data_IF_202929368292
#
_entry.id   IF_202929368292
#
_cell.length_a   1.000
_cell.length_b   1.000
_cell.length_c   1.000
_cell.angle_alpha   90.00
_cell.angle_beta   90.00
_cell.angle_gamma   90.00
#
_symmetry.space_group_name_H-M   'P 1'
#
loop_
_entity.id
_entity.type
_entity.pdbx_description
1 polymer ?
#
# COMPACT_ATOMS: atom_id res chain seq x y z
N UNK A 1 -32.06 -30.65 27.59
CA UNK A 1 -32.40 -29.15 27.60
C UNK A 1 -31.27 -28.31 28.79
N UNK A 2 -30.32 -28.80 29.26
CA UNK A 2 -29.78 -27.95 30.29
C UNK A 2 -28.20 -28.03 30.08
N UNK A 3 -27.90 -29.03 29.18
CA UNK A 3 -26.47 -29.25 28.80
C UNK A 3 -26.09 -28.38 27.40
N UNK A 4 -27.23 -27.83 26.59
CA UNK A 4 -27.41 -27.26 25.29
C UNK A 4 -27.38 -25.41 25.62
N UNK A 5 -28.22 -25.17 26.53
CA UNK A 5 -27.72 -23.95 27.59
C UNK A 5 -26.49 -23.37 27.76
N UNK A 6 -25.76 -24.95 28.83
CA UNK A 6 -24.43 -24.35 29.15
C UNK A 6 -23.32 -24.23 28.14
N UNK A 7 -23.43 -25.05 26.84
CA UNK A 7 -22.48 -25.00 25.61
C UNK A 7 -22.24 -23.16 24.96
N UNK A 8 -23.73 -22.92 24.87
CA UNK A 8 -24.24 -21.57 24.16
C UNK A 8 -23.57 -20.45 24.83
N UNK A 9 -23.26 -20.82 26.82
CA UNK A 9 -23.17 -19.68 27.79
C UNK A 9 -21.54 -19.61 27.29
N UNK A 10 -20.96 -20.92 27.72
CA UNK A 10 -19.16 -21.21 27.38
C UNK A 10 -18.61 -20.56 26.51
N UNK A 11 -19.51 -20.29 25.04
CA UNK A 11 -19.04 -20.22 23.66
C UNK A 11 -19.23 -18.62 23.85
N UNK A 12 -20.06 -17.85 24.67
CA UNK A 12 -20.58 -16.56 24.07
C UNK A 12 -19.40 -15.77 25.36
N UNK A 13 -18.89 -16.32 26.46
CA UNK A 13 -17.82 -16.02 27.45
C UNK A 13 -16.05 -15.88 26.75
N UNK A 14 -15.95 -16.67 25.91
CA UNK A 14 -14.89 -17.02 24.82
C UNK A 14 -14.52 -16.06 23.68
N UNK A 15 -15.71 -14.91 23.46
CA UNK A 15 -15.64 -14.13 22.56
C UNK A 15 -15.25 -12.74 23.14
N UNK A 16 -15.13 -12.69 24.27
CA UNK A 16 -15.18 -11.08 24.97
C UNK A 16 -13.80 -10.82 25.22
N UNK A 17 -13.19 -11.44 24.85
CA UNK A 17 -11.36 -11.63 25.47
C UNK A 17 -10.31 -11.11 24.29
N UNK A 18 -10.81 -10.50 22.99
CA UNK A 18 -10.28 -10.12 21.70
C UNK A 18 -10.41 -8.83 21.47
N UNK A 19 -10.17 -7.90 22.17
CA UNK A 19 -9.52 -6.73 21.89
C UNK A 19 -8.85 -5.78 22.63
N UNK A 20 -7.74 -5.84 22.65
CA UNK A 20 -6.66 -5.42 23.61
C UNK A 20 -5.70 -4.33 21.93
N UNK A 21 -5.96 -3.32 21.99
CA UNK A 21 -5.19 -2.70 21.28
C UNK A 21 -3.78 -2.08 21.90
N UNK A 22 -2.60 -2.56 21.11
CA UNK A 22 -1.60 -2.37 22.13
C UNK A 22 -1.12 -0.88 21.60
N UNK A 23 -1.70 0.43 22.03
CA UNK A 23 -0.50 1.25 21.67
C UNK A 23 0.69 1.72 22.26
N UNK A 24 1.54 1.46 20.57
CA UNK A 24 3.02 1.35 20.85
C UNK A 24 2.79 3.35 21.29
N UNK A 25 3.97 3.39 22.05
CA UNK A 25 4.76 4.71 22.38
C UNK A 25 5.23 5.64 21.09
N UNK A 26 4.47 7.09 20.95
CA UNK A 26 4.92 7.58 20.01
C UNK A 26 6.24 8.42 20.57
N UNK A 27 7.72 7.93 20.35
CA UNK A 27 8.90 8.11 21.27
C UNK A 27 8.88 9.66 19.90
N UNK A 28 9.03 10.43 20.46
CA UNK A 28 9.16 11.71 19.47
C UNK A 28 10.65 11.89 19.30
N UNK A 29 11.44 11.69 18.45
CA UNK A 29 12.26 11.94 17.89
C UNK A 29 12.55 13.03 17.59
N UNK A 30 13.06 13.94 18.58
CA UNK A 30 13.54 15.13 17.95
C UNK A 30 14.51 15.57 16.98
N UNK A 31 13.97 15.76 15.97
CA UNK A 31 14.73 15.85 14.56
C UNK A 31 15.62 17.01 15.14
N UNK A 32 17.29 16.96 15.26
CA UNK A 32 18.04 18.13 14.94
C UNK A 32 17.92 18.74 13.92
N UNK A 33 17.90 19.60 13.82
CA UNK A 33 17.60 21.32 13.05
C UNK A 33 19.17 21.05 12.20
N UNK A 34 19.63 20.04 11.01
CA UNK A 34 20.48 20.58 10.17
C UNK A 34 20.53 21.10 9.74
N UNK A 35 21.02 22.12 9.69
CA UNK A 35 21.83 23.38 9.07
C UNK A 35 21.74 23.73 7.27
N UNK A 36 20.55 24.31 6.96
CA UNK A 36 20.42 24.76 5.93
C UNK A 36 21.26 25.53 5.19
N UNK A 37 22.31 24.78 4.36
CA UNK A 37 22.91 25.45 3.37
C UNK A 37 22.62 25.91 2.37
N UNK A 38 22.33 27.03 1.95
CA UNK A 38 21.80 27.49 0.45
C UNK A 38 21.91 26.69 -0.95
N UNK A 39 21.37 25.90 -1.02
CA UNK A 39 20.80 25.42 -2.64
C UNK A 39 21.45 26.28 -3.58
N UNK A 40 22.31 26.40 -4.30
CA UNK A 40 22.50 27.10 -5.88
C UNK A 40 20.97 27.04 -6.60
N UNK A 41 20.34 28.33 -6.49
CA UNK A 41 19.55 28.37 -7.71
C UNK A 41 19.38 28.09 -8.93
N UNK A 42 19.34 26.92 -9.36
CA UNK A 42 19.22 26.56 -11.16
C UNK A 42 17.89 27.36 -11.36
N UNK A 43 18.08 28.32 -12.11
CA UNK A 43 16.96 29.17 -12.54
C UNK A 43 16.98 28.54 -14.05
N UNK A 44 15.92 27.30 -13.69
CA UNK A 44 15.09 26.51 -14.55
C UNK A 44 13.80 27.14 -14.61
N UNK A 45 13.75 27.80 -14.98
CA UNK A 45 12.06 28.21 -15.03
C UNK A 45 11.29 27.67 -16.57
N UNK A 46 11.57 26.52 -17.06
CA UNK A 46 11.08 25.43 -18.19
C UNK A 46 9.87 25.65 -17.53
N UNK A 47 8.94 26.21 -18.19
CA UNK A 47 7.55 25.78 -18.07
C UNK A 47 7.02 24.56 -18.49
N UNK A 48 6.51 23.30 -17.47
CA UNK A 48 5.84 22.07 -18.20
C UNK A 48 4.61 22.72 -18.71
N UNK A 49 4.76 22.81 -20.34
CA UNK A 49 3.46 22.40 -20.41
C UNK A 49 2.44 21.47 -20.11
N UNK A 50 1.42 21.82 -19.47
CA UNK A 50 0.33 20.39 -18.79
C UNK A 50 -0.19 20.38 -20.15
N UNK A 51 0.26 19.72 -21.49
CA UNK A 51 -0.27 19.31 -22.52
C UNK A 51 -0.64 18.15 -22.04
N UNK A 52 -2.03 17.70 -21.84
CA UNK A 52 -3.12 16.87 -21.64
C UNK A 52 -2.45 15.27 -22.53
N UNK A 53 -1.41 14.88 -21.81
CA UNK A 53 -0.51 13.71 -22.16
C UNK A 53 -1.25 12.43 -21.67
N UNK A 54 -2.45 11.96 -21.45
CA UNK A 54 -3.52 10.77 -20.72
C UNK A 54 -1.66 9.33 -20.91
N UNK A 55 -1.50 9.16 -19.55
CA UNK A 55 -0.74 7.59 -19.79
C UNK A 55 -0.72 6.88 -21.09
N UNK A 56 -0.17 6.49 -21.77
CA UNK A 56 0.25 5.19 -22.69
C UNK A 56 -0.02 4.30 -22.01
N UNK A 57 -1.35 3.46 -21.76
CA UNK A 57 -1.56 2.09 -21.08
C UNK A 57 -1.57 0.84 -21.38
N UNK A 58 -0.85 -0.25 -21.33
CA UNK A 58 -0.76 -1.27 -21.93
C UNK A 58 -2.39 -1.84 -21.64
N UNK A 59 -2.77 -2.92 -22.78
CA UNK A 59 -3.88 -3.63 -22.69
C UNK A 59 -4.01 -4.38 -21.08
N UNK A 60 -3.29 -5.00 -20.75
CA UNK A 60 -2.88 -5.69 -18.97
C UNK A 60 -2.93 -4.77 -18.48
N UNK A 61 -2.00 -3.96 -18.57
CA UNK A 61 -2.14 -2.56 -17.01
C UNK A 61 -3.35 -1.87 -17.07
N UNK A 62 -3.97 -1.82 -18.19
CA UNK A 62 -5.45 -1.42 -17.88
C UNK A 62 -6.29 -2.02 -17.02
N UNK A 63 -6.30 -3.34 -17.18
CA UNK A 63 -7.05 -4.37 -15.94
C UNK A 63 -6.50 -3.65 -14.75
N UNK A 64 -5.74 -3.90 -14.30
CA UNK A 64 -5.01 -3.16 -13.18
C UNK A 64 -5.38 -1.80 -12.40
N UNK A 65 -5.29 -0.74 -13.21
CA UNK A 65 -5.96 0.59 -13.16
C UNK A 65 -7.21 0.14 -13.07
N UNK A 66 -8.22 -0.59 -13.77
CA UNK A 66 -9.36 -0.73 -13.59
C UNK A 66 -9.69 -1.24 -12.05
N UNK A 67 -8.89 -2.19 -12.20
CA UNK A 67 -8.93 -3.21 -10.65
C UNK A 67 -8.82 -2.17 -9.26
N UNK A 68 -7.42 -1.81 -9.39
CA UNK A 68 -7.01 -0.44 -8.44
C UNK A 68 -8.14 1.09 -8.60
N UNK A 69 -8.77 1.35 -9.41
CA UNK A 69 -9.98 2.54 -9.02
C UNK A 69 -10.78 1.90 -8.92
N UNK A 70 -11.62 0.41 -8.72
CA UNK A 70 -13.04 0.44 -8.43
C UNK A 70 -12.35 -0.39 -6.74
N UNK A 71 -11.24 -0.70 -6.44
CA UNK A 71 -10.97 -1.13 -5.13
C UNK A 71 -10.89 0.79 -3.83
N UNK A 72 -10.49 1.23 -4.68
CA UNK A 72 -10.53 3.33 -4.07
C UNK A 72 -11.51 3.59 -3.86
N UNK A 73 -12.29 3.67 -4.68
CA UNK A 73 -13.95 3.96 -4.95
C UNK A 73 -14.67 3.32 -3.69
N UNK A 74 -14.45 2.12 -3.74
CA UNK A 74 -15.28 1.40 -2.79
C UNK A 74 -14.81 1.63 -1.17
N UNK A 75 -13.44 1.99 -1.08
CA UNK A 75 -13.08 2.01 0.29
C UNK A 75 -13.28 3.32 0.80
N UNK A 76 -13.25 4.28 -0.05
CA UNK A 76 -13.44 6.12 0.25
C UNK A 76 -14.89 6.56 -0.05
N UNK A 77 -15.63 5.56 -0.91
CA UNK A 77 -16.97 5.62 -1.34
C UNK A 77 -17.06 7.27 -2.11
N UNK A 78 -16.39 7.25 -2.80
CA UNK A 78 -16.65 7.97 -3.96
C UNK A 78 -16.61 7.28 -5.33
N UNK A 79 -17.14 7.99 -6.37
CA UNK A 79 -16.85 7.24 -7.78
C UNK A 79 -16.09 7.57 -8.21
N UNK A 80 -15.39 6.33 -9.43
CA UNK A 80 -14.50 6.44 -10.50
C UNK A 80 -14.19 7.17 -10.91
N UNK A 81 -14.90 8.35 -11.54
CA UNK A 81 -14.68 9.44 -12.68
C UNK A 81 -13.68 10.51 -11.38
N UNK A 82 -13.76 10.35 -10.13
CA UNK A 82 -13.19 11.10 -9.57
C UNK A 82 -11.92 10.44 -9.06
N UNK A 83 -11.66 9.14 -9.44
CA UNK A 83 -10.23 8.38 -9.15
C UNK A 83 -9.36 8.91 -10.90
N UNK A 84 -8.03 9.80 -10.27
CA UNK A 84 -7.30 9.94 -11.95
C UNK A 84 -6.36 9.02 -11.83
N UNK A 85 -5.91 8.24 -13.02
CA UNK A 85 -5.00 7.94 -13.19
C UNK A 85 -3.32 8.68 -13.46
N UNK A 86 -2.52 8.79 -12.58
CA UNK A 86 -1.40 9.40 -12.53
C UNK A 86 -0.18 9.03 -13.38
N UNK A 87 -0.21 7.98 -12.86
CA UNK A 87 1.14 7.13 -13.57
C UNK A 87 0.97 5.88 -13.69
N UNK A 88 1.78 5.07 -14.63
CA UNK A 88 1.77 3.60 -14.72
C UNK A 88 3.03 2.78 -14.82
N UNK A 89 3.87 2.30 -14.44
CA UNK A 89 4.96 1.69 -13.97
C UNK A 89 5.40 0.29 -14.34
N UNK A 90 6.25 -0.29 -15.28
CA UNK A 90 6.01 -1.68 -15.14
C UNK A 90 7.33 -1.80 -13.50
N UNK A 91 6.92 -2.83 -12.42
CA UNK A 91 7.82 -2.79 -11.26
C UNK A 91 8.04 -4.13 -11.37
N UNK A 92 9.07 -4.81 -10.77
CA UNK A 92 9.93 -5.88 -10.33
C UNK A 92 9.43 -6.24 -8.89
N UNK A 93 8.84 -7.37 -8.63
CA UNK A 93 8.68 -7.32 -7.42
C UNK A 93 9.58 -8.70 -6.86
N UNK A 94 10.55 -8.23 -5.72
CA UNK A 94 11.53 -9.01 -5.35
C UNK A 94 11.83 -10.28 -4.65
N UNK A 95 10.43 -10.60 -3.99
CA UNK A 95 9.67 -11.41 -3.05
C UNK A 95 8.19 -11.59 -3.63
N UNK A 96 8.03 -13.46 -3.49
CA UNK A 96 6.61 -13.92 -3.75
C UNK A 96 5.38 -13.24 -2.87
N UNK A 97 5.97 -12.22 -1.88
CA UNK A 97 4.99 -11.98 -0.98
C UNK A 97 3.87 -10.81 -1.47
N UNK A 98 3.29 -11.22 -2.18
CA UNK A 98 2.32 -10.63 -2.86
C UNK A 98 1.00 -9.64 -2.22
N UNK A 99 1.15 -9.09 -1.29
CA UNK A 99 -0.15 -8.82 0.18
C UNK A 99 0.20 -8.75 1.09
N UNK A 100 -0.49 -8.92 1.97
CA UNK A 100 -0.24 -9.13 3.39
C UNK A 100 0.53 -10.47 3.94
N UNK A 101 2.00 -10.05 4.53
CA UNK A 101 2.67 -11.31 4.88
C UNK A 101 2.01 -12.19 5.96
N UNK A 102 2.05 -13.64 6.14
CA UNK A 102 1.57 -14.30 7.29
C UNK A 102 3.30 -14.57 8.06
N UNK A 103 2.73 -14.72 9.62
CA UNK A 103 3.95 -14.97 10.39
C UNK A 103 4.62 -16.17 10.13
N UNK A 104 5.88 -16.21 10.40
CA UNK A 104 6.41 -17.50 10.55
C UNK A 104 6.51 -18.16 9.02
N UNK A 105 6.29 -17.41 7.92
CA UNK A 105 6.25 -18.36 6.39
C UNK A 105 7.36 -17.07 6.08
N UNK A 106 8.36 -18.45 5.09
CA UNK A 106 9.56 -17.77 3.92
C UNK A 106 9.10 -17.44 2.58
N UNK A 107 8.67 -16.29 2.49
CA UNK A 107 8.53 -16.07 0.82
C UNK A 107 9.80 -16.52 0.30
N UNK A 108 9.86 -16.74 -1.57
CA UNK A 108 10.57 -17.47 -2.15
C UNK A 108 10.90 -15.93 -2.81
N UNK A 109 12.32 -15.93 -2.89
CA UNK A 109 12.93 -14.42 -3.61
C UNK A 109 12.38 -15.00 -4.97
N UNK A 110 12.61 -14.01 -5.79
CA UNK A 110 11.94 -14.02 -7.22
C UNK A 110 13.56 -13.66 -7.97
N UNK A 111 14.21 -13.96 -8.84
CA UNK A 111 15.67 -13.65 -9.54
C UNK A 111 15.38 -12.56 -10.29
N UNK A 112 16.09 -11.25 -10.21
CA UNK A 112 16.18 -9.90 -10.70
C UNK A 112 16.93 -10.32 -12.11
N UNK A 113 16.94 -8.95 -12.48
CA UNK A 113 17.70 -8.88 -13.86
C UNK A 113 18.84 -8.49 -13.37
N UNK A 114 19.18 -8.19 -12.29
CA UNK A 114 20.81 -7.71 -11.77
C UNK A 114 21.68 -9.13 -11.41
N UNK A 115 21.16 -10.37 -11.50
CA UNK A 115 22.24 -11.95 -11.48
C UNK A 115 22.73 -11.97 -12.71
N UNK A 116 22.34 -11.51 -13.97
CA UNK A 116 23.14 -11.79 -15.15
C UNK A 116 24.57 -10.77 -15.81
N UNK A 117 25.61 -11.07 -15.04
CA UNK A 117 26.65 -10.32 -16.09
C UNK A 117 26.87 -10.81 -17.42
N UNK A 118 26.86 -9.92 -18.47
CA UNK A 118 27.33 -10.38 -19.73
C UNK A 118 28.40 -10.46 -19.75
#
# INVERSE_FOLDING_TARGET
MKIQFALFITCSLLFLAGCQSMASPAENTEIPATDFTPIPTLDQEEGIDMSDESPTVSPQAQIMVNLAKESLARKFKISEDKIHLFSVEPMVWLDAGLGCPQAGIVYAEVETWLSNPI
#
